data_IF_119157405292
#
_entry.id   IF_119157405292
#
_cell.length_a   1.000
_cell.length_b   1.000
_cell.length_c   1.000
_cell.angle_alpha   90.00
_cell.angle_beta   90.00
_cell.angle_gamma   90.00
#
_symmetry.space_group_name_H-M   'P 1'
#
loop_
_entity.id
_entity.type
_entity.pdbx_description
1 polymer ?
#
# COMPACT_ATOMS: atom_id res chain seq x y z
N UNK A 1 12.17 -15.48 6.55
CA UNK A 1 12.52 -14.05 6.81
C UNK A 1 12.21 -12.93 5.69
N UNK A 2 12.26 -13.16 4.29
CA UNK A 2 12.21 -12.65 2.86
C UNK A 2 10.82 -12.37 3.08
N UNK A 3 9.87 -13.15 3.20
CA UNK A 3 8.27 -13.12 2.46
C UNK A 3 7.37 -12.04 3.43
N UNK A 4 8.22 -11.20 4.81
CA UNK A 4 8.04 -10.78 5.90
C UNK A 4 8.47 -9.62 5.08
N UNK A 5 9.16 -9.28 4.83
CA UNK A 5 10.26 -8.08 4.76
C UNK A 5 9.69 -7.52 2.92
N UNK A 6 9.46 -8.31 2.41
CA UNK A 6 8.63 -8.40 0.99
C UNK A 6 7.80 -7.58 1.26
N UNK A 7 6.58 -7.95 1.77
CA UNK A 7 4.67 -7.74 2.29
C UNK A 7 5.38 -6.51 2.73
N UNK A 8 6.20 -6.17 3.68
CA UNK A 8 6.35 -5.03 4.18
C UNK A 8 6.85 -3.54 3.66
N UNK A 9 7.73 -4.23 2.57
CA UNK A 9 7.96 -2.66 1.79
C UNK A 9 7.46 -2.93 0.73
N UNK A 10 6.91 -4.09 -0.45
CA UNK A 10 5.84 -3.96 -1.31
C UNK A 10 4.80 -2.85 -1.14
N UNK A 11 4.06 -3.33 0.36
CA UNK A 11 2.96 -2.24 1.26
C UNK A 11 3.16 -0.83 1.58
N UNK A 12 4.12 -0.97 1.73
CA UNK A 12 5.39 0.71 2.21
C UNK A 12 5.46 1.78 0.53
N UNK A 13 5.40 0.41 -0.17
CA UNK A 13 5.61 1.69 -1.03
C UNK A 13 4.43 1.58 -2.00
N UNK A 14 3.90 0.99 -2.22
CA UNK A 14 2.30 0.72 -2.50
C UNK A 14 1.20 1.86 -1.86
N UNK A 15 2.06 2.47 -0.53
CA UNK A 15 0.92 3.40 0.15
C UNK A 15 1.45 4.81 -0.09
N UNK A 16 2.93 4.88 0.07
CA UNK A 16 3.51 6.34 -0.05
C UNK A 16 3.23 6.49 -2.15
N UNK A 17 3.00 5.81 -3.17
CA UNK A 17 2.87 5.77 -4.26
C UNK A 17 1.22 6.10 -4.62
N UNK A 18 0.02 5.54 -3.25
CA UNK A 18 -1.00 6.05 -3.25
C UNK A 18 -1.49 7.18 -3.21
N UNK A 19 -0.57 7.82 -1.84
CA UNK A 19 -1.19 8.91 -0.88
C UNK A 19 -0.46 10.00 -1.84
N UNK A 20 0.68 10.01 -2.77
CA UNK A 20 1.21 11.14 -3.47
C UNK A 20 0.26 11.49 -4.78
N UNK A 21 -0.42 10.42 -5.33
CA UNK A 21 -1.11 9.97 -6.30
C UNK A 21 -2.68 11.08 -5.58
N UNK A 22 -3.70 10.63 -4.65
CA UNK A 22 -4.15 11.28 -4.16
C UNK A 22 -3.73 12.79 -3.65
N UNK A 23 -2.69 13.21 -3.46
CA UNK A 23 -2.32 14.62 -3.12
C UNK A 23 -1.94 15.15 -4.79
N UNK A 24 -2.03 14.90 -6.09
CA UNK A 24 -1.33 15.31 -7.36
C UNK A 24 -2.93 15.43 -8.08
N UNK A 25 -3.32 14.54 -7.19
CA UNK A 25 -4.60 14.77 -8.32
C UNK A 25 -5.82 15.47 -7.44
N UNK A 26 -6.58 16.36 -8.56
CA UNK A 26 -7.44 17.28 -8.30
C UNK A 26 -8.72 16.31 -7.20
N UNK A 27 -9.14 16.72 -6.11
CA UNK A 27 -10.55 16.25 -5.43
C UNK A 27 -11.47 15.60 -6.22
N UNK A 28 -12.08 14.74 -6.52
CA UNK A 28 -12.97 13.64 -7.13
C UNK A 28 -12.25 13.50 -8.64
N UNK A 29 -11.37 13.58 -9.28
CA UNK A 29 -10.61 12.93 -10.44
C UNK A 29 -10.24 11.52 -10.38
N UNK A 30 -10.46 10.85 -11.39
CA UNK A 30 -9.62 9.37 -11.64
C UNK A 30 -8.60 8.83 -11.22
N UNK A 31 -7.54 10.06 -11.11
CA UNK A 31 -5.87 9.74 -10.32
C UNK A 31 -6.70 9.82 -8.85
N UNK A 32 -7.31 10.79 -8.32
CA UNK A 32 -7.57 10.55 -6.89
C UNK A 32 -8.26 9.34 -6.16
N UNK A 33 -9.36 9.19 -7.02
CA UNK A 33 -9.63 7.58 -6.42
C UNK A 33 -8.53 6.69 -7.02
N UNK A 34 -7.70 5.85 -8.19
CA UNK A 34 -6.63 5.40 -7.78
C UNK A 34 -5.65 5.40 -7.16
N UNK A 35 -5.61 6.74 -6.54
CA UNK A 35 -4.39 7.14 -5.51
C UNK A 35 -5.13 6.63 -4.01
N UNK A 36 -6.19 6.27 -3.74
CA UNK A 36 -7.03 5.95 -2.83
C UNK A 36 -6.81 4.63 -2.76
N UNK A 37 -7.24 3.70 -3.68
CA UNK A 37 -7.12 2.22 -4.53
C UNK A 37 -5.76 1.57 -4.21
N UNK A 38 -4.60 2.48 -4.74
CA UNK A 38 -3.24 1.77 -4.01
C UNK A 38 -2.94 2.15 -2.60
N UNK A 39 -3.23 3.57 -2.46
CA UNK A 39 -3.80 3.51 -0.88
C UNK A 39 -3.87 2.13 0.59
N UNK A 40 -5.14 2.15 0.00
CA UNK A 40 -5.88 0.89 0.42
C UNK A 40 -4.91 -0.62 0.26
N UNK A 41 -5.18 -0.54 -0.72
CA UNK A 41 -3.96 -1.74 -1.13
C UNK A 41 -2.65 -2.23 -0.48
N UNK A 42 -1.69 -1.18 -0.13
CA UNK A 42 -0.82 -1.08 0.38
C UNK A 42 -1.37 -0.80 2.11
N UNK A 43 -2.18 -0.83 2.34
CA UNK A 43 -2.42 -0.61 3.83
C UNK A 43 -2.85 -2.40 4.11
N UNK A 44 -3.54 -3.10 3.13
CA UNK A 44 -4.01 -4.63 3.19
C UNK A 44 -2.82 -5.09 3.30
N UNK A 45 -1.95 -5.00 2.02
CA UNK A 45 -0.08 -5.30 1.70
C UNK A 45 0.40 -5.37 3.00
N UNK A 46 0.61 -4.00 3.74
CA UNK A 46 0.73 -4.08 5.17
C UNK A 46 0.47 -5.49 6.28
N UNK A 47 -0.89 -5.12 6.04
CA UNK A 47 -1.35 -5.82 7.13
C UNK A 47 -1.56 -7.10 7.15
N UNK A 48 -1.36 -8.01 5.78
CA UNK A 48 -1.04 -8.99 5.23
C UNK A 48 0.64 -9.74 5.96
N UNK A 49 1.19 -8.81 5.53
CA UNK A 49 2.66 -9.24 6.42
C UNK A 49 2.78 -9.07 7.92
N UNK A 50 2.13 -8.09 8.64
CA UNK A 50 2.21 -7.92 9.85
C UNK A 50 1.45 -9.35 10.42
N UNK A 51 0.33 -10.03 9.79
CA UNK A 51 -0.44 -11.31 9.95
C UNK A 51 0.24 -12.44 9.61
N UNK A 52 0.97 -12.16 8.53
CA UNK A 52 1.37 -13.56 7.95
C UNK A 52 2.48 -14.19 9.21
N UNK A 53 1.98 -15.30 9.74
CA UNK A 53 2.67 -16.06 10.84
C UNK A 53 4.31 -16.19 10.11
N UNK A 54 5.00 -15.61 10.85
CA UNK A 54 6.56 -15.66 10.76
C UNK A 54 6.84 -17.60 11.19
N UNK A 55 6.65 -17.92 9.89
CA UNK A 55 7.18 -19.13 9.54
C UNK A 55 8.90 -19.31 10.27
N UNK A 56 8.58 -19.84 11.20
CA UNK A 56 9.88 -20.01 11.83
C UNK A 56 10.33 -21.46 11.24
#
# INVERSE_FOLDING_TARGET
MEGFVRFIVAGGLALVAGLWITQLGSQASTAWLTGIALAALGGVALAVGIYSPLEY
#
